data_IF_883672463447
#
_entry.id   IF_883672463447
#
_cell.length_a   1.000
_cell.length_b   1.000
_cell.length_c   1.000
_cell.angle_alpha   90.00
_cell.angle_beta   90.00
_cell.angle_gamma   90.00
#
_symmetry.space_group_name_H-M   'P 1'
#
loop_
_entity.id
_entity.type
_entity.pdbx_description
1 polymer ?
#
# COMPACT_ATOMS: atom_id res chain seq x y z
N UNK A 1 8.66 17.24 24.13
CA UNK A 1 8.16 16.91 23.01
C UNK A 1 8.59 17.08 21.46
N UNK A 2 8.11 16.16 20.42
CA UNK A 2 7.98 16.22 19.64
C UNK A 2 7.54 16.55 18.30
N UNK A 3 8.36 17.89 17.63
CA UNK A 3 7.49 18.12 16.59
C UNK A 3 8.53 18.21 15.36
N UNK A 4 8.97 17.27 14.28
CA UNK A 4 9.48 17.02 13.11
C UNK A 4 8.94 17.98 12.10
N UNK A 5 9.72 18.46 11.50
CA UNK A 5 9.35 19.28 10.46
C UNK A 5 8.80 18.20 9.07
N UNK A 6 9.37 17.03 9.25
CA UNK A 6 9.28 15.84 8.41
C UNK A 6 8.88 14.79 8.74
N UNK A 7 7.77 13.92 8.29
CA UNK A 7 7.51 12.54 8.81
C UNK A 7 7.47 11.92 7.46
N UNK A 8 8.20 11.09 7.09
CA UNK A 8 8.21 10.01 5.71
C UNK A 8 8.12 9.08 6.32
N UNK A 9 7.03 8.24 5.49
CA UNK A 9 6.50 6.90 5.61
C UNK A 9 7.22 5.36 4.80
N UNK A 10 7.92 4.68 4.96
CA UNK A 10 8.49 3.70 4.48
C UNK A 10 7.63 1.93 5.04
N UNK A 11 6.96 1.79 3.91
CA UNK A 11 6.80 0.24 4.38
C UNK A 11 7.61 -0.63 4.25
N UNK A 12 7.78 -2.04 5.22
CA UNK A 12 9.52 -2.38 5.46
C UNK A 12 8.37 -3.81 4.14
N UNK A 13 9.60 -4.32 3.70
CA UNK A 13 9.67 -4.90 2.57
C UNK A 13 10.61 -6.06 2.55
N UNK A 14 10.78 -7.40 2.78
CA UNK A 14 11.70 -8.52 3.43
C UNK A 14 11.45 -9.71 1.95
N UNK A 15 11.95 -9.13 1.41
CA UNK A 15 12.73 -10.09 0.00
C UNK A 15 14.02 -11.46 0.42
N UNK A 16 13.78 -12.19 -0.81
CA UNK A 16 14.47 -13.33 -0.39
C UNK A 16 16.16 -13.36 0.21
N UNK A 17 16.42 -12.47 -0.21
CA UNK A 17 17.71 -11.78 -0.30
C UNK A 17 18.58 -10.92 1.34
N UNK A 18 17.71 -10.85 1.64
CA UNK A 18 17.83 -9.75 3.02
C UNK A 18 17.91 -10.67 4.23
N UNK A 19 18.84 -10.33 5.08
CA UNK A 19 18.97 -11.49 6.19
C UNK A 19 17.42 -11.61 7.04
N UNK A 20 16.47 -10.96 7.25
CA UNK A 20 15.34 -10.53 7.75
C UNK A 20 14.62 -11.82 7.07
N UNK A 21 13.95 -11.95 6.39
CA UNK A 21 13.96 -13.12 5.35
C UNK A 21 14.17 -14.51 6.10
N UNK A 22 15.42 -14.60 6.60
CA UNK A 22 15.53 -15.79 7.41
C UNK A 22 14.25 -15.81 8.77
N UNK A 23 14.30 -15.14 9.08
CA UNK A 23 12.87 -14.69 10.36
C UNK A 23 11.56 -14.86 9.96
N UNK A 24 11.40 -14.15 9.14
CA UNK A 24 9.97 -14.65 8.22
C UNK A 24 9.88 -15.87 7.85
N UNK A 25 10.67 -16.79 7.46
CA UNK A 25 11.07 -18.28 7.12
C UNK A 25 10.89 -18.84 8.16
N UNK A 26 11.19 -18.82 9.14
CA UNK A 26 11.44 -19.57 10.45
C UNK A 26 10.15 -19.21 11.19
N UNK A 27 9.33 -18.26 10.85
CA UNK A 27 8.29 -17.92 11.91
C UNK A 27 8.89 -17.18 13.02
N UNK A 28 9.48 -17.01 13.18
CA UNK A 28 10.21 -15.83 14.52
C UNK A 28 9.48 -14.39 13.88
N UNK A 29 9.55 -13.96 12.75
CA UNK A 29 9.01 -12.96 12.33
C UNK A 29 7.90 -13.04 11.36
N UNK A 30 6.79 -12.23 11.67
CA UNK A 30 5.63 -11.90 11.03
C UNK A 30 5.25 -10.88 10.23
N UNK A 31 5.35 -10.76 8.87
CA UNK A 31 5.49 -9.48 8.12
C UNK A 31 3.38 -8.94 8.28
N UNK A 32 3.51 -8.13 8.16
CA UNK A 32 2.03 -7.43 7.91
C UNK A 32 1.60 -7.53 6.47
N UNK A 33 0.05 -7.89 6.31
CA UNK A 33 0.06 -7.12 5.25
C UNK A 33 -0.39 -5.93 4.47
N UNK A 34 -0.97 -5.97 3.47
CA UNK A 34 -1.35 -4.79 2.71
C UNK A 34 -2.16 -4.56 3.56
N UNK A 35 -3.14 -4.61 4.14
CA UNK A 35 -4.30 -4.55 4.72
C UNK A 35 -3.82 -3.89 6.38
N UNK A 36 -3.46 -4.28 7.20
CA UNK A 36 -2.46 -4.20 8.47
C UNK A 36 -1.81 -3.12 8.64
N UNK A 37 -0.96 -2.67 7.25
CA UNK A 37 -0.29 -1.58 7.00
C UNK A 37 -1.30 0.06 6.39
N UNK A 38 -2.47 -0.42 6.03
CA UNK A 38 -3.32 0.38 5.90
C UNK A 38 -3.91 0.93 7.01
N UNK A 39 -4.19 -0.20 8.12
CA UNK A 39 -4.90 -0.07 9.58
C UNK A 39 -3.69 0.88 10.53
N UNK A 40 -2.83 0.65 10.57
CA UNK A 40 -1.28 0.94 10.73
C UNK A 40 -1.24 2.50 10.40
N UNK A 41 -0.83 2.74 9.36
CA UNK A 41 -1.33 4.37 8.77
C UNK A 41 -2.17 5.25 9.01
N UNK A 42 -3.62 4.51 9.42
CA UNK A 42 -4.65 5.08 9.79
C UNK A 42 -4.87 5.48 10.87
N UNK A 43 -4.06 4.74 12.07
CA UNK A 43 -3.76 4.23 13.20
C UNK A 43 -2.96 6.13 13.42
N UNK A 44 -1.91 6.27 12.70
CA UNK A 44 -0.39 6.86 13.15
C UNK A 44 -0.89 8.13 12.72
N UNK A 45 -1.97 8.55 11.61
CA UNK A 45 -2.34 9.90 11.51
C UNK A 45 -3.58 10.53 12.04
N UNK A 46 -4.80 9.53 12.67
CA UNK A 46 -5.29 9.56 13.96
C UNK A 46 -4.94 10.33 15.19
N UNK A 47 -3.53 9.56 15.39
CA UNK A 47 -2.89 9.84 16.75
C UNK A 47 -2.03 10.96 16.81
N UNK A 48 -1.43 11.47 15.64
CA UNK A 48 -0.86 12.73 15.14
C UNK A 48 -1.52 14.01 15.72
N UNK A 49 -1.10 14.95 16.78
CA UNK A 49 -1.63 15.71 17.46
C UNK A 49 -0.88 16.65 17.96
N UNK A 50 -0.97 18.16 18.02
CA UNK A 50 -0.54 19.21 18.39
C UNK A 50 0.96 19.35 17.35
N UNK A 51 1.02 18.87 16.63
CA UNK A 51 1.64 18.74 15.36
C UNK A 51 2.28 19.76 14.40
N UNK A 52 2.97 20.51 13.44
CA UNK A 52 2.72 20.86 12.01
C UNK A 52 3.85 19.78 11.27
N UNK A 53 3.68 19.19 11.52
CA UNK A 53 4.95 18.41 10.70
C UNK A 53 4.38 18.00 9.33
N UNK A 54 4.77 18.08 8.13
CA UNK A 54 4.55 17.17 6.54
C UNK A 54 4.68 15.91 6.50
N UNK A 55 3.66 15.38 6.42
CA UNK A 55 3.94 13.82 6.20
C UNK A 55 3.98 13.57 4.88
N UNK A 56 4.49 12.74 4.47
CA UNK A 56 4.70 12.06 3.32
C UNK A 56 4.53 10.55 2.96
N UNK A 57 4.53 9.87 2.05
CA UNK A 57 4.17 8.40 1.63
C UNK A 57 4.86 8.19 0.04
N UNK A 58 5.50 9.24 -0.07
CA UNK A 58 6.28 9.36 -1.64
C UNK A 58 7.06 8.09 -1.70
N UNK A 59 7.42 7.10 -1.26
CA UNK A 59 8.10 6.27 -1.70
C UNK A 59 6.98 5.13 -3.08
N UNK A 60 8.10 4.41 -3.77
CA UNK A 60 7.41 3.83 -4.58
C UNK A 60 6.56 2.45 -4.56
N UNK A 61 7.48 2.00 -3.05
CA UNK A 61 7.02 1.09 -2.58
C UNK A 61 5.85 1.19 -1.46
N UNK A 62 5.40 2.02 -0.95
CA UNK A 62 4.35 2.47 -0.50
C UNK A 62 2.97 2.62 -1.17
N UNK A 63 2.29 1.54 -0.59
CA UNK A 63 0.71 1.27 -1.36
C UNK A 63 0.09 2.27 -1.42
N UNK A 64 0.04 3.48 -0.38
CA UNK A 64 -1.20 4.29 -0.57
C UNK A 64 -0.16 5.49 -0.59
N UNK A 65 0.09 6.02 -1.58
CA UNK A 65 1.23 7.14 -2.00
C UNK A 65 0.74 8.74 -1.75
N UNK A 66 -0.82 8.75 -1.90
CA UNK A 66 -1.76 9.99 -2.15
C UNK A 66 -1.81 10.20 -0.40
N UNK A 67 -1.12 9.78 0.68
CA UNK A 67 -1.18 9.97 2.32
C UNK A 67 0.14 11.18 2.12
N UNK A 68 -0.04 12.21 2.03
CA UNK A 68 0.89 13.45 2.10
C UNK A 68 -0.02 14.60 2.24
N UNK A 69 0.52 15.25 3.17
CA UNK A 69 -0.06 16.65 3.26
C UNK A 69 0.70 17.39 4.85
N UNK A 70 0.33 18.42 5.06
CA UNK A 70 0.90 18.83 6.37
C UNK A 70 0.13 19.12 7.41
N UNK A 71 0.11 18.82 8.85
CA UNK A 71 -0.94 19.03 9.71
C UNK A 71 -0.74 19.92 10.47
N UNK A 72 -1.85 20.58 11.07
CA UNK A 72 -3.33 19.78 11.50
C UNK A 72 -4.33 20.02 9.48
N UNK A 73 -3.60 21.31 8.80
CA UNK A 73 -4.28 21.46 8.02
C UNK A 73 -4.61 20.27 6.72
N UNK A 74 -4.08 19.48 6.50
CA UNK A 74 -4.33 18.14 5.82
C UNK A 74 -4.85 16.83 6.21
N UNK A 75 -5.35 16.64 7.37
CA UNK A 75 -5.35 15.21 8.29
C UNK A 75 -6.31 14.87 7.80
N UNK A 76 -7.67 15.62 7.23
CA UNK A 76 -8.94 15.08 7.05
C UNK A 76 -8.89 13.97 5.77
N UNK A 77 -7.78 14.88 4.73
CA UNK A 77 -7.22 14.96 3.18
C UNK A 77 -6.40 13.30 3.37
N UNK A 78 -5.84 13.53 4.22
CA UNK A 78 -4.83 12.08 4.22
C UNK A 78 -6.02 10.83 4.95
N UNK A 79 -6.74 11.25 5.73
CA UNK A 79 -7.62 10.17 6.14
C UNK A 79 -8.93 9.76 4.95
N UNK A 80 -9.12 10.89 4.39
CA UNK A 80 -10.08 10.26 3.37
C UNK A 80 -9.51 9.33 2.44
N UNK A 81 -7.87 9.90 2.58
CA UNK A 81 -7.43 9.13 0.91
C UNK A 81 -7.33 7.54 1.33
N UNK A 82 -6.54 7.22 2.59
CA UNK A 82 -7.06 6.03 3.32
C UNK A 82 -8.47 5.25 3.64
N UNK A 83 -9.79 6.41 3.94
CA UNK A 83 -10.86 5.72 3.26
C UNK A 83 -11.40 5.46 1.77
N UNK A 84 -11.18 5.91 0.99
CA UNK A 84 -11.04 5.66 -0.31
C UNK A 84 -10.67 3.80 -0.92
N UNK A 85 -9.05 3.92 0.00
CA UNK A 85 -8.97 2.60 -0.40
C UNK A 85 -9.71 1.49 0.50
N UNK A 86 -10.25 1.79 1.68
CA UNK A 86 -10.67 1.12 2.52
C UNK A 86 -12.25 0.32 1.70
N UNK A 87 -13.00 1.70 1.14
CA UNK A 87 -13.97 1.82 0.93
C UNK A 87 -13.94 0.90 -0.62
N UNK A 88 -13.15 0.10 -1.21
CA UNK A 88 -12.87 -0.80 -2.19
C UNK A 88 -13.38 -2.35 -2.31
N UNK A 89 -14.26 -2.32 -3.02
CA UNK A 89 -14.80 -3.72 -3.18
C UNK A 89 -13.24 -4.89 -2.91
N UNK A 90 -13.01 -5.89 -2.63
CA UNK A 90 -12.34 -7.10 -2.26
C UNK A 90 -11.67 -7.41 -3.67
N UNK A 91 -12.09 -6.97 -5.05
CA UNK A 91 -11.29 -7.38 -6.32
C UNK A 91 -10.95 -6.24 -7.01
N UNK A 92 -11.68 -5.24 -6.35
CA UNK A 92 -10.56 -3.67 -6.45
C UNK A 92 -9.52 -3.36 -5.98
N UNK A 93 -9.66 -3.76 -4.40
CA UNK A 93 -8.17 -3.69 -3.87
C UNK A 93 -7.56 -4.82 -4.07
N UNK A 94 -7.34 -5.86 -4.88
CA UNK A 94 -6.40 -6.57 -5.44
C UNK A 94 -6.08 -5.91 -6.89
N UNK A 95 -6.97 -5.08 -7.59
CA UNK A 95 -6.34 -4.15 -9.00
C UNK A 95 -5.97 -3.13 -8.40
N UNK A 96 -6.21 -2.73 -7.49
CA UNK A 96 -5.50 -1.44 -7.22
C UNK A 96 -4.13 -2.03 -6.69
N UNK A 97 -3.86 -2.97 -5.69
CA UNK A 97 -2.55 -3.35 -5.34
C UNK A 97 -1.34 -3.71 -6.45
N UNK A 98 -1.88 -4.58 -7.49
CA UNK A 98 -1.64 -4.97 -8.68
C UNK A 98 -1.12 -3.56 -9.51
N UNK A 99 -1.56 -2.95 -9.78
CA UNK A 99 -1.61 -1.55 -10.35
C UNK A 99 -0.59 -0.68 -9.89
N UNK A 100 -0.64 -0.61 -8.53
CA UNK A 100 0.25 -0.28 -7.94
C UNK A 100 1.40 -0.11 -7.76
N UNK A 101 1.59 -1.90 -7.54
CA UNK A 101 3.06 -2.53 -7.74
C UNK A 101 3.61 -2.44 -9.29
N UNK A 102 2.82 -2.61 -10.19
CA UNK A 102 3.16 -2.06 -11.23
C UNK A 102 3.75 -0.86 -12.04
N UNK A 103 3.04 0.52 -11.18
CA UNK A 103 3.56 1.85 -11.47
C UNK A 103 2.91 2.45 -12.05
N UNK A 104 1.50 1.67 -12.45
CA UNK A 104 0.47 2.54 -13.10
C UNK A 104 -0.23 3.07 -12.34
N UNK A 105 -0.89 3.10 -10.95
CA UNK A 105 -1.71 3.65 -10.39
C UNK A 105 -1.23 4.70 -9.09
N UNK A 106 -1.49 5.01 -8.23
CA UNK A 106 -0.93 6.40 -7.49
C UNK A 106 -2.03 6.60 -6.64
N UNK A 107 -3.10 6.40 -6.83
CA UNK A 107 -3.94 6.59 -5.64
C UNK A 107 -5.42 5.39 -6.01
N UNK A 108 -6.44 5.04 -4.94
CA UNK A 108 -7.51 4.27 -5.50
C UNK A 108 -8.45 4.92 -6.42
N UNK A 109 -8.32 6.12 -6.15
CA UNK A 109 -8.93 7.18 -7.52
C UNK A 109 -8.86 7.10 -8.74
N UNK A 110 -7.64 5.96 -8.98
CA UNK A 110 -7.11 6.34 -10.59
C UNK A 110 -7.98 4.57 -11.40
N UNK A 111 -8.25 4.26 -10.47
CA UNK A 111 -8.81 2.68 -10.59
C UNK A 111 -9.80 3.16 -12.03
N UNK A 112 -10.94 4.34 -11.87
CA UNK A 112 -11.85 4.09 -12.81
C UNK A 112 -11.68 5.27 -13.78
N UNK A 113 -10.54 6.04 -13.81
CA UNK A 113 -10.03 6.92 -14.63
C UNK A 113 -9.20 6.62 -15.86
N UNK A 114 -9.22 5.33 -16.01
CA UNK A 114 -8.63 4.47 -17.08
C UNK A 114 -9.18 3.09 -17.04
N UNK A 115 -10.41 2.85 -17.84
CA UNK A 115 -10.98 1.79 -18.03
C UNK A 115 -10.48 0.56 -18.68
N UNK A 116 -9.40 0.90 -19.84
CA UNK A 116 -8.79 0.03 -20.52
C UNK A 116 -7.24 -1.07 -19.44
N UNK A 117 -7.05 0.17 -18.93
CA UNK A 117 -5.90 -0.44 -17.69
C UNK A 117 -7.06 -1.19 -16.50
N UNK A 118 -7.87 -0.81 -16.32
CA UNK A 118 -8.36 -1.49 -15.17
C UNK A 118 -9.31 -3.06 -15.64
N UNK A 119 -9.65 -3.01 -16.88
CA UNK A 119 -10.02 -4.37 -17.68
C UNK A 119 -8.50 -5.17 -17.53
N UNK A 120 -7.71 -4.44 -18.23
CA UNK A 120 -6.43 -5.31 -18.15
C UNK A 120 -6.15 -6.55 -16.70
N UNK A 121 -5.74 -5.51 -15.96
CA UNK A 121 -5.48 -6.07 -14.93
C UNK A 121 -6.35 -6.97 -14.18
N UNK A 122 -8.06 -6.57 -14.39
CA UNK A 122 -8.72 -7.57 -13.91
C UNK A 122 -9.03 -8.59 -14.47
N UNK A 123 -8.48 -8.87 -15.90
CA UNK A 123 -8.48 -10.18 -16.70
C UNK A 123 -7.20 -10.71 -16.81
N UNK A 124 -6.15 -9.98 -15.71
CA UNK A 124 -4.87 -10.73 -15.78
C UNK A 124 -5.51 -11.41 -14.36
N UNK A 125 -5.55 -11.07 -13.62
CA UNK A 125 -5.86 -11.38 -12.08
C UNK A 125 -6.79 -12.48 -12.09
N UNK A 126 -8.07 -12.57 -13.05
CA UNK A 126 -9.27 -13.76 -13.05
C UNK A 126 -8.14 -14.78 -13.66
N UNK A 127 -7.33 -14.93 -14.61
CA UNK A 127 -6.66 -15.62 -15.29
C UNK A 127 -5.34 -16.48 -14.00
N UNK A 128 -5.04 -15.66 -13.10
CA UNK A 128 -3.60 -16.21 -11.90
C UNK A 128 -5.07 -16.84 -11.03
N UNK A 129 -6.24 -16.37 -10.62
CA UNK A 129 -7.22 -17.20 -9.57
C UNK A 129 -7.29 -18.24 -10.13
N UNK A 130 -7.98 -18.25 -11.38
CA UNK A 130 -8.36 -19.80 -12.29
C UNK A 130 -7.43 -20.53 -12.10
N UNK A 131 -6.16 -20.46 -12.48
CA UNK A 131 -4.98 -21.27 -12.25
C UNK A 131 -4.49 -21.74 -11.28
N UNK A 132 -4.12 -21.05 -9.53
CA UNK A 132 -3.05 -20.96 -8.80
C UNK A 132 -4.47 -20.57 -7.25
N UNK A 133 -5.59 -19.82 -7.66
CA UNK A 133 -6.52 -19.30 -6.79
C UNK A 133 -5.84 -17.97 -6.37
N UNK A 134 -5.76 -17.64 -4.54
CA UNK A 134 -6.05 -16.17 -4.61
C UNK A 134 -4.05 -16.06 -4.15
N UNK A 135 -4.21 -17.33 -3.61
CA UNK A 135 -2.58 -17.23 -3.13
C UNK A 135 -1.75 -16.78 -4.53
N UNK A 136 -2.27 -17.63 -5.29
CA UNK A 136 -0.73 -16.99 -6.89
C UNK A 136 -0.93 -15.24 -6.99
N UNK A 137 -2.75 -14.73 -6.56
CA UNK A 137 -2.74 -13.68 -7.04
C UNK A 137 -1.42 -12.79 -5.74
N UNK A 138 -1.34 -13.13 -4.59
CA UNK A 138 -0.75 -12.64 -3.61
C UNK A 138 0.59 -12.72 -3.72
N UNK A 139 1.37 -14.10 -4.54
CA UNK A 139 2.93 -14.16 -4.38
C UNK A 139 2.91 -13.60 -5.76
N UNK A 140 2.51 -13.03 -7.20
CA UNK A 140 2.13 -12.73 -8.06
C UNK A 140 2.66 -10.86 -7.64
N UNK A 141 1.93 -10.49 -6.82
CA UNK A 141 1.65 -8.93 -6.15
C UNK A 141 2.69 -8.85 -5.66
N UNK A 142 3.67 -9.72 -4.60
CA UNK A 142 4.99 -9.95 -3.87
C UNK A 142 6.31 -9.57 -4.69
N UNK A 143 6.35 -10.63 -6.27
CA UNK A 143 6.89 -10.25 -6.89
C UNK A 143 7.23 -9.38 -7.85
N UNK A 144 5.95 -8.47 -8.05
CA UNK A 144 5.88 -6.74 -8.72
C UNK A 144 6.96 -6.06 -8.21
N UNK A 145 6.09 -5.88 -6.85
CA UNK A 145 6.94 -4.91 -6.17
C UNK A 145 8.45 -5.39 -5.16
N UNK A 146 8.76 -6.28 -5.17
CA UNK A 146 10.43 -7.29 -5.33
C UNK A 146 11.04 -6.31 -5.68
N UNK A 147 10.69 -5.96 -7.11
CA UNK A 147 11.62 -5.36 -8.68
C UNK A 147 12.09 -3.94 -8.03
N UNK A 148 11.65 -3.38 -7.34
CA UNK A 148 11.73 -2.53 -6.82
C UNK A 148 12.93 -1.65 -5.65
N UNK A 149 13.08 -3.04 -5.42
CA UNK A 149 14.50 -3.55 -4.12
C UNK A 149 15.66 -4.13 -4.57
#
# INVERSE_FOLDING_TARGET
>A
EINPHFIRLRSLRVPSRVPLFNKVRSGEFEAQSDEMLVEEIKLFIESLEGITSTVTSDHIMNLLEDVSGTLPQDKIRMLNSISDYCSLAPVERLIYRTGRRAGVYRSPRDLHADPLTYQKISALLEGIIKKQGLAGVEDFISELADRYI
#
